data_IF_750052083926
#
_entry.id   IF_750052083926
#
_cell.length_a   1.000
_cell.length_b   1.000
_cell.length_c   1.000
_cell.angle_alpha   90.00
_cell.angle_beta   90.00
_cell.angle_gamma   90.00
#
_symmetry.space_group_name_H-M   'P 1'
#
loop_
_entity.id
_entity.type
_entity.pdbx_description
1 polymer ?
#
# COMPACT_ATOMS: atom_id res chain seq x y z
N UNK A 1 -47.27 -27.96 0.89
CA UNK A 1 -46.36 -28.20 -0.09
C UNK A 1 -45.71 -26.89 -0.22
N UNK A 2 -44.30 -26.99 0.38
CA UNK A 2 -43.50 -25.40 0.68
C UNK A 2 -42.63 -25.48 -1.35
N UNK A 3 -43.13 -24.44 -1.99
CA UNK A 3 -42.60 -24.27 -2.62
C UNK A 3 -41.04 -23.97 -3.00
N UNK A 4 -40.10 -25.13 -3.21
CA UNK A 4 -38.57 -24.59 -2.90
C UNK A 4 -38.44 -24.06 -4.28
N UNK A 5 -38.62 -22.45 -4.11
CA UNK A 5 -37.99 -21.61 -5.14
C UNK A 5 -36.67 -21.15 -4.47
N UNK A 6 -36.10 -21.65 -6.11
CA UNK A 6 -34.68 -21.27 -5.83
C UNK A 6 -34.36 -19.56 -6.17
N UNK A 7 -34.33 -18.70 -4.76
CA UNK A 7 -34.15 -17.64 -5.04
C UNK A 7 -32.67 -17.35 -6.01
N UNK A 8 -32.69 -16.79 -6.55
CA UNK A 8 -30.86 -16.44 -7.72
C UNK A 8 -30.58 -15.32 -6.10
N UNK A 9 -29.29 -15.40 -5.75
CA UNK A 9 -28.47 -14.82 -4.80
C UNK A 9 -27.56 -13.72 -6.17
N UNK A 10 -27.73 -12.62 -5.80
CA UNK A 10 -26.78 -11.56 -6.49
C UNK A 10 -26.40 -10.20 -5.72
N UNK A 11 -24.80 -10.90 -5.71
CA UNK A 11 -24.10 -10.72 -4.15
C UNK A 11 -23.29 -8.96 -4.98
N UNK A 12 -23.56 -8.08 -3.90
CA UNK A 12 -22.88 -6.27 -4.43
C UNK A 12 -21.93 -6.60 -4.97
N UNK A 13 -20.80 -7.52 -4.46
CA UNK A 13 -19.29 -7.47 -4.54
C UNK A 13 -18.55 -8.57 -4.42
N UNK A 14 -18.23 -8.69 -5.64
CA UNK A 14 -17.24 -9.79 -6.45
C UNK A 14 -15.92 -10.10 -6.48
N UNK A 15 -14.72 -10.29 -5.68
CA UNK A 15 -13.43 -9.96 -5.70
C UNK A 15 -12.74 -11.10 -6.13
N UNK A 16 -11.41 -11.02 -6.66
CA UNK A 16 -10.49 -12.06 -6.32
C UNK A 16 -9.09 -11.09 -5.96
N UNK A 17 -8.75 -11.51 -4.79
CA UNK A 17 -7.43 -11.61 -4.06
C UNK A 17 -6.08 -12.54 -4.82
N UNK A 18 -4.77 -11.58 -4.91
CA UNK A 18 -3.52 -12.03 -5.43
C UNK A 18 -3.36 -13.28 -4.98
N UNK A 19 -3.55 -14.10 -3.80
CA UNK A 19 -3.71 -15.54 -3.24
C UNK A 19 -4.53 -16.37 -4.15
N UNK A 20 -5.39 -15.89 -5.18
CA UNK A 20 -6.55 -16.86 -5.43
C UNK A 20 -7.90 -16.75 -4.65
N UNK A 21 -7.98 -16.14 -3.86
CA UNK A 21 -9.08 -15.92 -2.72
C UNK A 21 -10.09 -15.27 -3.40
N UNK A 22 -11.25 -16.00 -3.74
CA UNK A 22 -12.44 -15.22 -4.02
C UNK A 22 -13.61 -14.52 -2.83
N UNK A 23 -13.61 -13.55 -2.83
CA UNK A 23 -14.51 -12.72 -1.95
C UNK A 23 -15.87 -12.52 -2.63
N UNK A 24 -17.05 -13.23 -2.34
CA UNK A 24 -18.49 -13.26 -2.60
C UNK A 24 -19.06 -12.22 -1.20
N UNK A 25 -19.62 -10.71 -1.35
CA UNK A 25 -20.40 -9.93 -0.67
C UNK A 25 -21.42 -9.40 -0.98
N UNK A 26 -22.77 -9.19 -0.11
CA UNK A 26 -24.04 -8.55 -0.14
C UNK A 26 -24.05 -7.33 0.38
N UNK A 27 -24.46 -6.28 0.69
CA UNK A 27 -24.10 -4.95 1.35
C UNK A 27 -26.00 -5.21 1.67
N UNK A 28 -25.77 -4.70 3.32
CA UNK A 28 -27.05 -4.49 3.65
C UNK A 28 -27.18 -3.57 4.62
N UNK A 29 -28.08 -2.48 4.90
CA UNK A 29 -28.14 -1.18 5.94
C UNK A 29 -29.55 -1.03 6.81
N UNK A 30 -29.19 -0.54 8.03
CA UNK A 30 -30.37 -0.23 8.58
C UNK A 30 -31.60 -1.43 8.82
N UNK A 31 -32.69 -1.59 8.66
CA UNK A 31 -34.28 -2.26 8.46
C UNK A 31 -33.54 -3.70 8.02
N UNK A 32 -33.08 -3.48 6.96
CA UNK A 32 -32.78 -4.48 5.84
C UNK A 32 -31.61 -5.69 6.77
N UNK A 33 -30.66 -5.13 7.03
CA UNK A 33 -29.98 -6.25 7.98
C UNK A 33 -30.15 -7.08 8.75
N UNK A 34 -31.58 -6.45 9.62
CA UNK A 34 -32.19 -7.75 10.54
C UNK A 34 -33.52 -8.12 10.02
N UNK A 35 -33.77 -8.10 8.80
CA UNK A 35 -34.45 -9.01 8.54
C UNK A 35 -34.48 -10.45 7.89
N UNK A 36 -35.35 -11.19 8.36
CA UNK A 36 -35.42 -12.78 8.05
C UNK A 36 -35.22 -13.19 6.83
N UNK A 37 -35.11 -11.80 5.45
CA UNK A 37 -34.76 -12.81 4.49
C UNK A 37 -33.12 -12.64 4.13
N UNK A 38 -32.84 -11.28 4.91
CA UNK A 38 -30.89 -11.06 5.28
C UNK A 38 -30.68 -12.14 5.61
N UNK A 39 -31.12 -12.76 6.80
CA UNK A 39 -30.69 -14.33 7.61
C UNK A 39 -30.53 -15.42 6.98
N UNK A 40 -31.47 -15.74 6.16
CA UNK A 40 -31.72 -16.84 4.84
C UNK A 40 -30.89 -16.61 3.93
N UNK A 41 -30.38 -15.36 3.26
CA UNK A 41 -29.61 -15.17 2.64
C UNK A 41 -28.31 -15.36 3.20
N UNK A 42 -28.27 -14.73 4.12
CA UNK A 42 -26.54 -14.97 4.30
C UNK A 42 -25.95 -16.68 4.94
N UNK A 43 -26.89 -17.42 5.63
CA UNK A 43 -26.86 -18.53 6.03
C UNK A 43 -27.14 -19.62 4.54
N UNK A 44 -27.56 -19.14 3.71
CA UNK A 44 -27.26 -19.67 2.59
C UNK A 44 -26.07 -19.87 1.64
N UNK A 45 -25.41 -18.79 1.70
CA UNK A 45 -24.22 -17.95 1.34
C UNK A 45 -23.37 -19.22 1.94
N UNK A 46 -23.43 -19.25 3.12
CA UNK A 46 -22.50 -20.11 3.72
C UNK A 46 -22.38 -21.35 3.70
N UNK A 47 -23.25 -21.98 3.16
CA UNK A 47 -23.81 -23.20 2.93
C UNK A 47 -23.06 -23.35 1.25
N UNK A 48 -23.17 -22.35 0.57
CA UNK A 48 -22.92 -22.42 -0.89
C UNK A 48 -21.13 -22.35 -0.97
N UNK A 49 -20.92 -21.59 0.01
CA UNK A 49 -18.90 -21.14 0.01
C UNK A 49 -18.41 -22.27 0.58
N UNK A 50 -19.21 -22.60 1.87
CA UNK A 50 -18.48 -24.16 2.29
C UNK A 50 -17.99 -25.23 1.17
N UNK A 51 -19.81 -25.48 0.11
CA UNK A 51 -19.41 -26.34 -0.42
C UNK A 51 -18.23 -25.80 -1.67
N UNK A 52 -17.92 -25.32 -2.29
CA UNK A 52 -17.13 -24.15 -3.11
C UNK A 52 -15.82 -24.85 -2.62
N UNK A 53 -15.67 -24.72 -1.47
CA UNK A 53 -14.56 -24.80 -0.62
C UNK A 53 -14.06 -26.28 -0.47
N UNK A 54 -14.46 -26.90 -0.72
CA UNK A 54 -14.82 -28.70 -0.79
C UNK A 54 -14.60 -29.33 -2.07
N UNK A 55 -15.33 -28.77 -2.81
CA UNK A 55 -14.94 -28.73 -4.64
C UNK A 55 -13.62 -28.61 -5.10
N UNK A 56 -13.06 -26.96 -4.57
CA UNK A 56 -12.16 -26.63 -4.70
C UNK A 56 -10.90 -27.38 -4.61
N UNK A 57 -10.85 -28.33 -3.14
CA UNK A 57 -9.78 -28.78 -2.75
C UNK A 57 -8.69 -28.50 -2.50
N UNK A 58 -9.03 -27.19 -1.93
CA UNK A 58 -7.84 -26.25 -1.34
C UNK A 58 -7.14 -25.40 -2.60
N UNK A 59 -7.57 -25.89 -3.58
CA UNK A 59 -6.83 -25.03 -4.92
C UNK A 59 -7.51 -23.49 -5.39
N UNK A 60 -9.04 -23.29 -4.83
CA UNK A 60 -9.43 -21.58 -4.95
C UNK A 60 -10.22 -22.05 -3.14
N UNK A 61 -10.03 -20.54 -2.18
CA UNK A 61 -10.72 -20.27 -1.32
C UNK A 61 -11.68 -19.49 -1.20
N UNK A 62 -12.95 -19.89 -1.18
CA UNK A 62 -14.12 -19.24 -1.34
C UNK A 62 -14.68 -18.11 0.05
N UNK A 63 -14.76 -16.83 0.05
CA UNK A 63 -14.88 -16.60 1.36
C UNK A 63 -16.02 -15.33 1.35
N UNK A 64 -17.12 -15.09 2.25
CA UNK A 64 -18.11 -14.37 1.90
C UNK A 64 -18.94 -13.70 2.96
N UNK A 65 -19.96 -13.30 3.34
CA UNK A 65 -20.99 -12.61 3.87
C UNK A 65 -21.97 -11.38 3.41
N UNK A 66 -22.38 -11.31 4.88
CA UNK A 66 -22.86 -9.91 4.64
C UNK A 66 -22.57 -8.65 5.42
N UNK A 67 -22.40 -7.06 4.67
CA UNK A 67 -21.80 -5.96 4.87
C UNK A 67 -22.66 -5.53 5.34
N UNK A 68 -22.30 -4.45 6.61
CA UNK A 68 -22.92 -3.39 7.04
C UNK A 68 -21.82 -2.37 6.77
N UNK A 69 -22.15 -0.90 6.74
CA UNK A 69 -21.76 0.16 7.61
C UNK A 69 -22.01 0.42 8.81
N UNK A 70 -21.18 0.40 9.84
CA UNK A 70 -21.18 0.91 11.13
C UNK A 70 -20.19 2.34 11.03
N UNK A 71 -20.65 3.27 11.74
CA UNK A 71 -19.43 4.79 12.16
C UNK A 71 -18.54 4.91 11.12
N UNK A 72 -18.64 4.95 9.95
CA UNK A 72 -17.85 5.03 8.94
C UNK A 72 -16.92 4.08 8.34
N UNK A 73 -17.04 3.02 9.36
CA UNK A 73 -16.28 1.62 8.65
C UNK A 73 -17.17 0.63 8.21
N UNK A 74 -16.72 -0.22 7.71
CA UNK A 74 -17.24 -1.70 6.68
C UNK A 74 -16.97 -2.67 7.74
N UNK A 75 -17.96 -3.31 7.95
CA UNK A 75 -18.09 -4.60 8.58
C UNK A 75 -18.88 -5.96 7.97
N UNK A 76 -18.14 -7.10 8.19
CA UNK A 76 -18.73 -8.22 7.86
C UNK A 76 -19.23 -9.40 8.34
N UNK A 77 -19.96 -9.87 8.31
CA UNK A 77 -20.41 -11.54 9.16
C UNK A 77 -20.60 -12.69 7.65
N UNK A 78 -19.30 -13.59 8.49
CA UNK A 78 -19.43 -14.87 7.25
C UNK A 78 -19.72 -15.72 8.70
N UNK A 79 -20.32 -15.99 9.47
CA UNK A 79 -21.21 -16.56 10.64
C UNK A 79 -21.50 -17.69 9.81
N UNK A 80 -21.59 -19.09 10.47
CA UNK A 80 -22.89 -20.27 10.02
C UNK A 80 -24.79 -19.89 10.23
N UNK A 81 -24.27 -18.80 11.44
CA UNK A 81 -25.12 -18.43 11.83
C UNK A 81 -25.50 -17.31 12.13
N UNK A 82 -26.31 -15.97 11.21
CA UNK A 82 -26.60 -15.29 11.06
C UNK A 82 -27.18 -14.48 11.92
N UNK A 83 -26.84 -13.19 12.97
CA UNK A 83 -27.36 -12.67 14.36
C UNK A 83 -26.82 -11.09 13.59
N UNK A 84 -27.56 -9.91 13.71
CA UNK A 84 -27.70 -8.93 13.78
C UNK A 84 -27.99 -8.06 14.95
N UNK A 85 -27.92 -7.48 15.14
CA UNK A 85 -28.12 -6.22 16.40
C UNK A 85 -27.64 -4.99 16.21
N UNK A 86 -28.73 -3.88 15.60
CA UNK A 86 -28.60 -2.70 15.49
C UNK A 86 -27.54 -1.90 16.50
N UNK A 87 -26.93 -1.08 15.72
CA UNK A 87 -25.88 -0.33 16.99
C UNK A 87 -24.85 -1.45 17.40
N UNK A 88 -24.83 -2.66 17.33
CA UNK A 88 -23.73 -3.66 17.54
C UNK A 88 -22.99 -4.21 16.45
N UNK A 89 -21.73 -3.76 16.45
CA UNK A 89 -20.60 -5.02 15.97
C UNK A 89 -19.88 -6.42 16.44
N UNK A 90 -20.48 -6.21 17.14
CA UNK A 90 -19.92 -8.01 18.43
C UNK A 90 -20.20 -9.37 17.08
N UNK A 91 -19.08 -9.54 17.14
CA UNK A 91 -19.14 -11.26 16.38
C UNK A 91 -18.89 -11.02 14.66
N UNK A 92 -18.79 -9.46 14.43
CA UNK A 92 -18.58 -9.05 13.02
C UNK A 92 -17.28 -8.90 12.92
N UNK A 93 -16.46 -8.84 11.35
CA UNK A 93 -14.89 -8.66 11.09
C UNK A 93 -15.22 -7.62 10.03
N UNK A 94 -13.72 -6.48 10.76
CA UNK A 94 -13.76 -5.59 9.95
C UNK A 94 -13.61 -5.76 8.27
N UNK A 95 -13.97 -5.77 8.00
CA UNK A 95 -14.05 -5.42 6.12
C UNK A 95 -12.69 -4.76 5.32
N UNK A 96 -12.20 -4.44 6.37
CA UNK A 96 -10.52 -3.91 6.27
C UNK A 96 -9.68 -5.58 6.45
N UNK A 97 -10.14 -5.92 7.40
CA UNK A 97 -9.15 -7.23 7.68
C UNK A 97 -9.20 -8.18 6.39
N UNK A 98 -10.08 -8.63 5.52
CA UNK A 98 -10.82 -9.01 4.59
C UNK A 98 -9.36 -8.86 3.44
N UNK A 99 -9.35 -7.63 3.17
CA UNK A 99 -8.23 -7.19 1.88
C UNK A 99 -6.69 -7.59 2.78
N UNK A 100 -6.45 -6.93 3.99
CA UNK A 100 -5.05 -6.96 4.79
C UNK A 100 -4.49 -8.63 4.91
N UNK A 101 -5.32 -9.44 5.13
CA UNK A 101 -4.71 -10.73 5.62
C UNK A 101 -4.54 -11.20 3.32
N UNK A 102 -3.25 -11.32 3.66
CA UNK A 102 -2.32 -12.40 2.68
C UNK A 102 -1.35 -11.94 2.24
N UNK A 103 0.05 -12.27 2.49
CA UNK A 103 1.26 -12.46 2.56
C UNK A 103 1.60 -14.10 2.68
N UNK A 104 1.65 -15.21 2.43
CA UNK A 104 2.57 -16.11 2.80
C UNK A 104 4.03 -16.07 3.09
N UNK A 105 4.43 -16.41 3.89
CA UNK A 105 5.73 -16.86 4.10
C UNK A 105 6.58 -15.77 4.15
N UNK A 106 7.57 -15.62 5.45
CA UNK A 106 9.11 -14.43 5.16
C UNK A 106 8.01 -13.23 5.15
N UNK A 107 7.23 -12.55 4.75
CA UNK A 107 6.31 -11.07 4.80
C UNK A 107 5.83 -10.74 6.11
N UNK A 108 6.44 -9.35 6.96
CA UNK A 108 6.14 -8.79 7.56
C UNK A 108 4.86 -8.44 7.47
N UNK A 109 3.99 -8.31 8.24
CA UNK A 109 1.97 -8.23 8.30
C UNK A 109 2.54 -6.73 8.15
N UNK A 110 2.37 -6.16 6.60
CA UNK A 110 2.68 -4.83 6.02
C UNK A 110 0.84 -4.46 5.74
N UNK A 111 -0.38 -4.59 6.62
CA UNK A 111 -1.63 -4.37 6.57
C UNK A 111 -1.30 -2.78 6.27
N UNK A 112 -2.25 -2.03 5.79
CA UNK A 112 -2.40 -0.82 5.45
C UNK A 112 -3.40 -0.18 5.75
N UNK A 113 -3.41 0.54 7.10
CA UNK A 113 -4.27 0.68 8.40
C UNK A 113 -4.50 2.24 7.89
N UNK A 114 -6.31 2.76 7.19
CA UNK A 114 -6.47 3.97 7.18
C UNK A 114 -6.86 4.73 8.27
N UNK A 115 -6.81 4.11 9.54
CA UNK A 115 -6.84 4.92 10.60
C UNK A 115 -5.87 4.31 12.07
N UNK A 116 -5.04 5.32 12.51
CA UNK A 116 -4.47 4.80 13.93
C UNK A 116 -4.55 5.65 15.06
N UNK A 117 -4.01 5.39 16.15
CA UNK A 117 -3.64 6.33 17.40
C UNK A 117 -3.07 7.34 16.96
N UNK A 118 -3.15 8.51 17.26
CA UNK A 118 -1.87 9.75 16.85
C UNK A 118 -0.98 9.77 17.94
N UNK A 119 -0.87 8.54 19.00
CA UNK A 119 0.34 8.35 19.63
C UNK A 119 0.88 7.31 18.67
N UNK A 120 0.54 6.64 18.19
CA UNK A 120 1.20 5.57 17.48
C UNK A 120 2.06 5.49 15.99
N UNK A 121 1.91 7.02 15.64
CA UNK A 121 2.39 7.51 14.56
C UNK A 121 4.08 7.67 15.13
N UNK A 122 4.65 7.38 13.53
CA UNK A 122 5.86 7.71 13.86
C UNK A 122 6.49 6.98 14.85
N UNK A 123 6.19 6.33 15.81
CA UNK A 123 6.78 5.33 16.81
C UNK A 123 6.48 3.97 16.59
N UNK A 124 5.47 3.41 16.09
CA UNK A 124 4.99 2.46 15.47
C UNK A 124 4.46 2.32 14.38
N UNK A 125 3.85 3.15 13.79
CA UNK A 125 3.55 3.28 12.25
C UNK A 125 4.28 4.32 11.43
N UNK A 126 4.44 3.88 10.15
CA UNK A 126 4.94 5.14 9.39
C UNK A 126 3.91 5.43 8.06
N UNK A 127 3.89 6.21 8.09
CA UNK A 127 2.72 6.96 6.40
C UNK A 127 3.17 5.95 4.96
N UNK A 128 2.22 6.13 4.25
CA UNK A 128 2.36 4.94 3.42
C UNK A 128 1.82 6.39 2.18
N UNK A 129 2.80 6.97 1.42
CA UNK A 129 2.26 7.56 0.48
C UNK A 129 2.63 7.08 -1.41
N UNK A 130 1.42 7.78 -1.61
CA UNK A 130 1.99 7.84 -3.29
C UNK A 130 3.53 8.45 -3.28
N UNK A 131 3.85 8.01 -4.69
CA UNK A 131 5.36 9.00 -4.97
C UNK A 131 5.11 10.69 -5.30
N UNK A 132 4.30 10.79 -5.91
CA UNK A 132 3.50 12.17 -6.41
C UNK A 132 3.70 12.69 -4.87
N UNK A 133 2.88 12.21 -4.09
CA UNK A 133 1.78 12.68 -2.52
C UNK A 133 3.43 13.08 -1.79
N UNK A 134 4.07 11.92 -2.23
CA UNK A 134 6.04 12.09 -0.78
C UNK A 134 6.54 13.43 -1.83
N UNK A 135 6.74 13.40 -2.73
CA UNK A 135 7.42 14.31 -3.73
C UNK A 135 6.51 15.68 -3.31
N UNK A 136 5.46 15.84 -3.43
CA UNK A 136 4.78 17.39 -3.07
C UNK A 136 4.36 17.86 -1.84
N UNK A 137 5.53 17.04 -0.71
CA UNK A 137 5.50 17.60 0.41
C UNK A 137 6.44 18.81 0.94
N UNK A 138 7.11 19.46 0.01
CA UNK A 138 7.48 20.64 -0.31
C UNK A 138 6.86 22.28 0.49
N UNK A 139 5.50 22.34 0.18
CA UNK A 139 4.77 22.98 1.13
C UNK A 139 4.54 22.97 2.86
N UNK A 140 5.46 24.22 3.35
CA UNK A 140 5.28 23.41 4.69
C UNK A 140 3.90 23.61 6.00
N UNK A 141 3.03 24.15 4.94
CA UNK A 141 1.63 24.16 5.56
C UNK A 141 0.43 23.12 5.88
N UNK A 142 1.14 21.85 5.02
CA UNK A 142 0.01 20.56 4.79
C UNK A 142 0.19 19.39 4.86
N UNK A 143 0.16 18.70 5.68
CA UNK A 143 0.69 16.90 5.80
C UNK A 143 0.10 16.29 4.58
N UNK A 144 0.83 15.79 3.94
CA UNK A 144 0.28 14.97 2.48
C UNK A 144 -1.32 14.04 2.29
N UNK A 145 -1.74 14.22 1.48
CA UNK A 145 -2.48 12.68 1.69
C UNK A 145 -2.07 11.39 1.78
N UNK A 146 -2.50 10.76 3.21
CA UNK A 146 -2.02 9.46 3.15
C UNK A 146 -2.88 8.38 2.64
N UNK A 147 -2.00 7.29 1.67
CA UNK A 147 -2.52 6.33 1.47
C UNK A 147 -2.86 5.15 2.33
N UNK A 148 -2.19 5.64 3.98
CA UNK A 148 -2.47 4.80 5.17
C UNK A 148 -1.55 4.39 5.69
N UNK A 149 -0.95 3.93 6.78
CA UNK A 149 -0.26 3.40 7.37
C UNK A 149 0.34 1.84 8.28
N UNK A 150 1.16 1.99 8.00
CA UNK A 150 2.15 0.80 7.85
C UNK A 150 2.66 0.34 9.43
N UNK A 151 2.30 -1.01 9.98
CA UNK A 151 3.36 -1.22 11.26
C UNK A 151 4.70 -1.41 10.79
N UNK A 152 5.38 -1.15 11.50
CA UNK A 152 7.04 -0.97 11.25
C UNK A 152 7.24 -1.57 12.36
N UNK A 153 6.56 -1.77 13.44
CA UNK A 153 7.44 -2.36 14.81
C UNK A 153 8.20 -3.30 14.81
N UNK A 154 8.14 -4.62 13.94
CA UNK A 154 8.94 -5.56 14.10
C UNK A 154 10.09 -5.01 13.30
N UNK A 155 10.29 -4.32 12.39
CA UNK A 155 11.58 -3.89 11.74
C UNK A 155 12.31 -3.74 12.40
N UNK A 156 13.95 -3.48 12.32
CA UNK A 156 15.07 -3.39 12.36
C UNK A 156 15.39 -1.96 12.34
N UNK A 157 14.88 -1.28 12.76
CA UNK A 157 14.89 0.48 12.88
C UNK A 157 13.86 0.77 13.79
N UNK A 158 14.14 2.48 14.43
CA UNK A 158 13.37 3.31 15.13
C UNK A 158 12.86 4.13 14.37
N UNK A 159 11.47 4.11 14.36
CA UNK A 159 10.64 5.01 13.12
C UNK A 159 10.88 6.26 13.92
N UNK A 160 10.85 7.23 12.74
CA UNK A 160 10.81 8.86 13.24
C UNK A 160 9.91 9.11 12.19
N UNK A 161 9.16 10.85 12.70
CA UNK A 161 8.61 11.60 11.38
C UNK A 161 9.07 11.92 10.59
N UNK A 162 10.71 11.73 10.50
CA UNK A 162 11.31 11.89 8.94
C UNK A 162 11.24 10.56 7.79
N UNK A 163 10.66 10.11 8.42
CA UNK A 163 10.56 8.42 7.64
C UNK A 163 8.90 8.32 6.98
N UNK A 164 8.93 8.12 5.92
CA UNK A 164 8.00 7.45 4.79
C UNK A 164 7.92 6.08 4.07
N UNK A 165 7.30 6.06 3.53
CA UNK A 165 7.25 4.62 2.89
C UNK A 165 6.55 4.86 1.55
N UNK A 166 7.18 4.09 0.24
CA UNK A 166 6.23 4.77 -0.94
C UNK A 166 6.62 3.27 -1.76
N UNK A 167 5.65 2.38 -2.50
CA UNK A 167 6.09 1.14 -3.13
C UNK A 167 6.69 1.38 -4.45
N UNK A 168 7.69 1.14 -4.69
CA UNK A 168 8.67 1.16 -5.61
C UNK A 168 7.69 0.67 -7.19
N UNK A 169 8.12 1.21 -8.37
CA UNK A 169 7.56 0.96 -9.25
C UNK A 169 8.33 0.66 -10.51
N UNK A 170 7.97 -0.75 -11.15
CA UNK A 170 9.47 -0.99 -12.56
C UNK A 170 10.77 -1.61 -11.85
N UNK A 171 11.70 -2.06 -13.04
CA UNK A 171 12.51 -2.83 -12.28
C UNK A 171 14.04 -2.23 -12.41
N UNK A 172 13.92 -1.11 -12.61
CA UNK A 172 15.73 -0.68 -12.92
C UNK A 172 16.41 -0.38 -11.66
N UNK A 173 15.88 -1.11 -10.49
CA UNK A 173 16.50 -1.30 -9.31
C UNK A 173 16.76 -2.93 -8.63
N UNK A 174 16.41 -3.62 -9.97
CA UNK A 174 16.45 -5.19 -9.59
C UNK A 174 18.32 -5.43 -9.65
N UNK A 175 18.94 -6.08 -8.80
CA UNK A 175 17.78 -7.20 -7.76
C UNK A 175 17.35 -6.75 -6.55
N UNK A 176 18.20 -5.21 -6.02
CA UNK A 176 17.83 -4.81 -4.69
C UNK A 176 16.27 -4.45 -4.61
N UNK A 177 15.90 -3.59 -5.44
CA UNK A 177 14.38 -3.19 -5.91
C UNK A 177 13.94 -3.83 -6.36
N UNK A 178 12.17 -4.55 -5.91
CA UNK A 178 11.90 -5.12 -7.19
C UNK A 178 10.31 -4.32 -7.38
N UNK A 179 9.47 -4.48 -8.20
CA UNK A 179 8.28 -3.56 -8.41
C UNK A 179 7.20 -3.67 -7.78
N UNK A 180 6.86 -3.24 -6.78
CA UNK A 180 5.34 -3.42 -5.82
C UNK A 180 6.12 -3.44 -4.46
N UNK A 181 8.09 -3.57 -4.22
CA UNK A 181 8.22 -3.81 -2.89
C UNK A 181 7.91 -2.51 -2.40
N UNK A 182 7.68 -2.33 -0.83
CA UNK A 182 7.66 -1.21 -0.21
C UNK A 182 9.12 -0.90 0.14
N UNK A 183 9.07 0.48 0.00
CA UNK A 183 10.47 1.10 0.56
C UNK A 183 10.26 2.14 1.54
N UNK A 184 11.28 1.76 2.65
CA UNK A 184 11.22 3.10 4.00
C UNK A 184 12.02 4.29 3.43
N UNK A 185 11.57 5.42 3.33
CA UNK A 185 13.22 6.61 3.08
C UNK A 185 12.74 7.47 4.49
N UNK A 186 13.92 7.95 4.27
CA UNK A 186 14.23 9.32 5.39
C UNK A 186 14.45 10.54 4.46
N UNK A 187 13.90 11.46 5.13
CA UNK A 187 13.55 12.78 4.23
C UNK A 187 15.19 13.04 4.20
N UNK A 188 15.87 13.67 3.21
CA UNK A 188 16.98 14.43 2.86
C UNK A 188 16.90 15.82 3.56
N UNK A 189 17.68 16.00 4.31
CA UNK A 189 17.57 17.77 4.71
C UNK A 189 18.95 18.16 4.33
N UNK A 190 19.75 17.49 3.58
CA UNK A 190 21.58 17.61 2.98
C UNK A 190 22.60 16.51 3.67
N UNK A 191 24.04 16.99 3.07
CA UNK A 191 24.50 16.47 3.56
C UNK A 191 24.99 15.46 2.04
N UNK A 192 26.10 14.10 2.47
CA UNK A 192 26.07 13.09 1.46
C UNK A 192 25.35 12.31 0.82
N UNK A 193 25.76 12.01 0.19
CA UNK A 193 24.16 10.96 -0.53
C UNK A 193 25.06 9.98 -1.58
N UNK A 194 26.25 10.40 -1.59
CA UNK A 194 27.18 9.58 -2.79
C UNK A 194 26.90 8.01 -2.39
N UNK A 195 26.64 6.97 -3.48
CA UNK A 195 26.40 5.92 -3.23
C UNK A 195 25.20 5.37 -2.82
N UNK A 196 24.01 6.18 -2.54
CA UNK A 196 23.02 6.07 -1.22
C UNK A 196 21.90 5.61 -2.59
N UNK A 197 20.80 5.24 -2.12
CA UNK A 197 19.35 5.10 -3.08
C UNK A 197 18.70 6.07 -2.53
N UNK A 198 18.24 6.96 -3.56
CA UNK A 198 17.45 8.18 -3.20
C UNK A 198 15.82 7.78 -4.02
N UNK A 199 15.34 8.52 -3.26
CA UNK A 199 13.68 8.60 -4.02
C UNK A 199 14.26 10.00 -4.39
N UNK A 200 14.25 10.35 -5.61
CA UNK A 200 14.30 11.98 -6.12
C UNK A 200 13.31 12.44 -7.69
N UNK A 201 12.93 13.43 -7.31
CA UNK A 201 12.09 14.35 -7.94
C UNK A 201 13.28 15.03 -9.73
N UNK A 202 12.81 14.50 -10.63
CA UNK A 202 13.30 15.13 -11.61
C UNK A 202 12.11 16.12 -12.45
N UNK A 203 12.84 16.82 -12.84
CA UNK A 203 11.81 18.69 -13.39
C UNK A 203 11.57 18.42 -14.64
N UNK A 204 12.58 17.80 -15.66
CA UNK A 204 12.10 17.20 -17.08
C UNK A 204 11.75 16.18 -17.15
N UNK A 205 10.60 15.88 -18.15
CA UNK A 205 9.64 14.77 -18.07
C UNK A 205 10.72 13.83 -19.10
N UNK A 206 11.34 13.14 -18.30
CA UNK A 206 11.79 11.86 -19.32
C UNK A 206 10.59 10.60 -19.21
N UNK A 207 10.29 10.94 -20.32
CA UNK A 207 9.37 9.70 -20.80
C UNK A 207 9.75 8.33 -20.72
N UNK A 208 10.69 8.44 -21.19
CA UNK A 208 12.29 7.14 -21.30
C UNK A 208 12.46 6.48 -19.58
N UNK A 209 12.27 7.18 -18.79
CA UNK A 209 12.47 6.64 -17.43
C UNK A 209 11.47 6.79 -16.13
N UNK A 210 10.43 6.98 -16.93
CA UNK A 210 8.69 6.28 -15.88
C UNK A 210 8.53 7.64 -15.23
N UNK A 211 9.00 8.86 -15.51
CA UNK A 211 8.00 9.81 -15.35
C UNK A 211 8.72 11.00 -14.34
N UNK A 212 8.36 11.88 -13.73
CA UNK A 212 8.88 12.53 -13.02
C UNK A 212 9.45 12.30 -11.77
N UNK A 213 9.22 11.72 -11.26
CA UNK A 213 9.93 11.03 -9.89
C UNK A 213 10.46 9.22 -9.87
N UNK A 214 11.75 9.10 -9.65
CA UNK A 214 12.88 7.86 -9.63
C UNK A 214 12.89 7.61 -8.33
N UNK A 215 13.02 6.37 -8.10
CA UNK A 215 14.32 5.46 -7.39
C UNK A 215 15.69 4.78 -8.21
N UNK A 216 16.62 5.82 -7.76
CA UNK A 216 17.66 5.47 -8.30
C UNK A 216 18.93 5.49 -7.57
N UNK A 217 20.69 5.31 -7.44
CA UNK A 217 21.71 5.56 -6.78
C UNK A 217 21.96 6.38 -7.26
N UNK A 218 22.05 7.03 -6.42
CA UNK A 218 22.94 8.38 -6.15
C UNK A 218 24.60 8.54 -6.54
N UNK A 219 25.17 9.41 -7.56
CA UNK A 219 26.76 9.81 -7.79
C UNK A 219 26.56 11.04 -8.12
N UNK A 220 27.77 11.56 -7.50
CA UNK A 220 28.09 12.93 -7.98
C UNK A 220 29.57 13.29 -8.04
N UNK A 221 29.73 13.98 -9.20
CA UNK A 221 31.52 14.32 -9.76
C UNK A 221 31.21 15.59 -8.66
N UNK A 222 32.38 16.42 -8.04
CA UNK A 222 32.50 17.29 -7.41
C UNK A 222 33.43 18.17 -7.74
N UNK A 223 33.31 19.56 -8.37
CA UNK A 223 34.57 20.71 -8.85
C UNK A 223 34.39 21.68 -7.74
N UNK A 224 35.41 22.77 -7.70
CA UNK A 224 35.42 23.96 -6.45
C UNK A 224 35.46 24.98 -7.99
N UNK A 225 34.42 25.85 -8.17
CA UNK A 225 34.24 27.14 -8.39
C UNK A 225 34.82 28.35 -8.53
N UNK A 226 34.23 29.38 -9.22
CA UNK A 226 35.50 30.87 -9.02
C UNK A 226 35.57 31.20 -8.15
N UNK A 227 34.56 31.30 -6.93
CA UNK A 227 33.95 31.92 -5.45
C UNK A 227 35.14 30.68 -4.73
N UNK A 228 35.85 29.66 -4.90
CA UNK A 228 36.58 28.42 -4.74
C UNK A 228 35.18 27.62 -3.59
N UNK A 229 33.86 27.72 -3.96
CA UNK A 229 32.82 27.17 -3.53
C UNK A 229 32.85 25.21 -4.04
N UNK A 230 32.82 24.42 -3.24
CA UNK A 230 32.48 23.36 -3.75
C UNK A 230 31.34 23.41 -4.61
N UNK A 231 30.92 22.81 -5.57
CA UNK A 231 29.79 22.50 -6.38
C UNK A 231 29.65 21.41 -6.98
N UNK A 232 28.48 20.47 -7.24
CA UNK A 232 28.31 19.40 -8.15
C UNK A 232 28.69 19.37 -9.61
N UNK A 233 29.67 19.17 -10.26
CA UNK A 233 29.72 19.09 -11.18
C UNK A 233 28.78 18.31 -12.32
N UNK A 234 28.30 17.00 -12.09
CA UNK A 234 27.88 16.14 -12.06
C UNK A 234 27.09 15.67 -11.47
N UNK A 235 25.63 15.52 -11.54
CA UNK A 235 24.88 14.30 -10.67
C UNK A 235 24.10 13.54 -11.75
N UNK A 236 24.59 11.88 -11.73
CA UNK A 236 23.72 10.71 -11.97
C UNK A 236 23.09 10.09 -11.12
N UNK A 237 22.16 9.58 -11.22
CA UNK A 237 20.66 8.83 -10.56
C UNK A 237 21.22 7.73 -12.06
N UNK A 238 21.89 6.66 -11.39
CA UNK A 238 22.07 5.43 -11.91
C UNK A 238 20.90 4.39 -11.44
N UNK A 239 20.77 3.15 -12.44
CA UNK A 239 19.76 2.60 -12.04
C UNK A 239 20.82 1.21 -11.63
N UNK A 240 20.56 0.35 -10.77
CA UNK A 240 21.06 -0.99 -10.36
C UNK A 240 21.25 -1.88 -11.70
N UNK A 241 20.27 -1.95 -12.10
CA UNK A 241 19.62 -3.06 -13.15
C UNK A 241 19.73 -1.85 -14.49
N UNK A 242 20.74 -2.80 -15.09
CA UNK A 242 21.45 -1.58 -16.44
C UNK A 242 20.65 -2.19 -17.91
N UNK A 243 19.97 -3.50 -17.89
CA UNK A 243 19.21 -3.93 -18.77
C UNK A 243 18.01 -3.69 -18.51
N UNK A 244 18.14 -2.43 -20.78
CA UNK A 244 17.18 -1.66 -20.64
C UNK A 244 16.94 -0.07 -20.12
N UNK A 245 17.93 0.09 -19.06
CA UNK A 245 17.80 1.23 -18.17
C UNK A 245 19.31 1.41 -18.33
N UNK A 246 18.72 3.37 -18.44
CA UNK A 246 19.84 3.74 -18.36
C UNK A 246 20.13 5.00 -17.16
N UNK A 247 21.28 5.49 -16.98
CA UNK A 247 21.74 6.82 -16.00
C UNK A 247 21.04 8.09 -16.12
N UNK A 248 20.57 8.26 -15.62
CA UNK A 248 20.15 9.63 -15.94
C UNK A 248 20.84 10.83 -15.61
N UNK A 249 21.86 11.53 -16.43
CA UNK A 249 22.63 12.66 -16.13
C UNK A 249 22.20 13.95 -15.78
N UNK A 250 22.32 14.62 -14.89
CA UNK A 250 22.24 16.13 -14.91
C UNK A 250 23.34 16.86 -14.66
N UNK A 251 23.66 17.91 -15.84
CA UNK A 251 24.79 18.61 -15.45
C UNK A 251 24.84 19.74 -14.71
N UNK A 252 26.01 20.40 -14.32
CA UNK A 252 25.65 21.47 -13.30
C UNK A 252 24.95 22.51 -13.57
N UNK A 253 24.40 23.01 -14.52
CA UNK A 253 24.02 24.21 -14.86
C UNK A 253 22.37 23.88 -14.71
N UNK A 254 21.90 22.56 -14.65
CA UNK A 254 20.81 22.11 -13.96
C UNK A 254 20.54 21.44 -12.68
N UNK A 255 21.63 21.75 -11.87
CA UNK A 255 21.42 20.69 -10.18
C UNK A 255 19.66 21.30 -9.90
N UNK A 256 19.31 22.51 -10.22
CA UNK A 256 17.64 22.78 -9.80
C UNK A 256 16.78 22.28 -10.51
N UNK A 257 16.91 21.69 -11.43
CA UNK A 257 16.03 20.67 -12.35
C UNK A 257 15.91 19.30 -11.12
N UNK A 258 16.62 19.17 -10.49
CA UNK A 258 16.47 17.68 -9.32
C UNK A 258 15.85 18.11 -7.98
N UNK A 259 15.44 17.28 -7.47
CA UNK A 259 15.75 17.36 -6.00
C UNK A 259 16.02 15.80 -5.17
N UNK A 260 16.27 15.19 -4.50
CA UNK A 260 16.39 14.73 -3.68
C UNK A 260 15.34 14.74 -2.26
N UNK A 261 14.09 13.67 -2.55
CA UNK A 261 13.19 13.95 -1.40
C UNK A 261 13.70 13.11 -0.43
N UNK A 262 14.27 11.78 -0.35
CA UNK A 262 14.54 10.70 0.78
C UNK A 262 15.27 10.11 0.25
N UNK A 263 16.50 9.40 1.35
CA UNK A 263 17.48 8.35 1.34
C UNK A 263 16.23 6.59 1.80
N UNK A 264 16.65 6.25 1.25
CA UNK A 264 16.24 4.70 1.38
C UNK A 264 17.05 3.91 2.67
N UNK A 265 16.12 3.36 3.67
CA UNK A 265 16.89 3.02 4.67
C UNK A 265 16.23 1.62 4.76
N UNK A 266 15.00 1.23 4.07
CA UNK A 266 14.83 -0.16 4.43
C UNK A 266 14.02 -0.38 3.39
N UNK A 267 13.94 -1.58 2.87
CA UNK A 267 13.33 -2.71 1.64
C UNK A 267 12.34 -3.63 2.66
N UNK A 268 10.81 -3.59 2.71
CA UNK A 268 9.97 -4.63 2.97
C UNK A 268 9.73 -5.40 1.94
N UNK A 269 10.27 -6.55 1.76
CA UNK A 269 10.21 -7.70 0.34
C UNK A 269 8.81 -8.60 0.84
#
# INVERSE_FOLDING_TARGET
>A
EERNEEALFYPDWIFKKKNGTIGIFDTKGGQTAVSKDTKNKAEALQKRLSMLNNLAEGRINYVGGIVIAANGTWYYNDNEEYAYQPGSTDGWKLMQDMFDVLMDGDSLNTAILHSISPSDRFTRFLPLYSIQAACGYFDEYEEPETEGWVDVSSLPFTPNREMFMVHAKGNSMLPKIKDGNLCVFERYHGGSREGEIVLSQVNEYYEEYGGKYTIKKFHSEKTVNEEGVEVHSKIELQPLNKDGFHTIEIPEDNEAKTATIGVLKYIIR
#
